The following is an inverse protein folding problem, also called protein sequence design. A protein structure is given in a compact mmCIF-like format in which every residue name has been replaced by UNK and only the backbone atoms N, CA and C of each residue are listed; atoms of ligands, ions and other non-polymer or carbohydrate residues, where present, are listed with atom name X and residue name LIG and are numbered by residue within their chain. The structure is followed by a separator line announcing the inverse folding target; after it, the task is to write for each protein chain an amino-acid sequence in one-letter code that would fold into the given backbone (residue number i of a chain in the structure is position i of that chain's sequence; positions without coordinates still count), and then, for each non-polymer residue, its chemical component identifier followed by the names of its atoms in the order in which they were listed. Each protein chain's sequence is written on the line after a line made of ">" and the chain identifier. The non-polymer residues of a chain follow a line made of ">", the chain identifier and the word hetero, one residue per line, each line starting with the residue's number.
data_IF_727845356690
#
_entry.id   IF_727845356690
#
_cell.length_a   1.000
_cell.length_b   1.000
_cell.length_c   1.000
_cell.angle_alpha   90.00
_cell.angle_beta   90.00
_cell.angle_gamma   90.00
#
_symmetry.space_group_name_H-M   'P 1'
#
loop_
_entity.id
_entity.type
_entity.pdbx_description
1 polymer ?
#
# COMPACT_ATOMS: atom_id res chain seq x y z
N UNK A 1 9.39 -23.57 14.03
CA UNK A 1 8.41 -23.33 13.45
C UNK A 1 7.84 -21.55 14.25
N UNK A 2 8.13 -20.65 13.39
CA UNK A 2 7.71 -19.51 13.95
C UNK A 2 5.52 -19.71 13.38
N UNK A 3 5.37 -19.27 14.71
CA UNK A 3 3.72 -19.20 14.71
C UNK A 3 2.86 -17.67 14.49
N UNK A 4 1.93 -17.14 13.82
CA UNK A 4 1.83 -16.57 13.11
C UNK A 4 1.40 -15.26 14.35
N UNK A 5 1.74 -15.96 15.46
CA UNK A 5 1.59 -14.98 16.89
C UNK A 5 2.79 -14.27 17.13
N UNK A 6 3.99 -15.02 16.81
CA UNK A 6 5.51 -15.16 17.31
C UNK A 6 5.93 -14.08 17.05
N UNK A 7 5.52 -12.94 15.72
CA UNK A 7 6.04 -12.01 15.66
C UNK A 7 5.48 -11.19 16.61
N UNK A 8 4.34 -11.05 16.88
CA UNK A 8 3.77 -10.05 17.62
C UNK A 8 3.51 -10.01 19.13
N UNK A 9 3.66 -11.70 19.87
CA UNK A 9 3.71 -11.75 21.37
C UNK A 9 4.84 -11.92 21.56
N UNK A 10 6.34 -12.72 20.47
CA UNK A 10 7.58 -13.06 21.52
C UNK A 10 8.63 -11.78 20.48
N UNK A 11 8.83 -11.70 19.53
CA UNK A 11 9.75 -10.94 18.68
C UNK A 11 9.81 -9.75 19.16
N UNK A 12 8.19 -8.73 18.69
CA UNK A 12 8.54 -7.24 19.08
C UNK A 12 8.43 -7.21 20.42
N UNK A 13 7.85 -8.05 21.40
CA UNK A 13 7.82 -7.53 23.20
C UNK A 13 9.63 -7.73 23.54
N UNK A 14 10.11 -9.03 23.10
CA UNK A 14 11.58 -8.95 23.25
C UNK A 14 13.25 -8.14 22.51
N UNK A 15 12.32 -7.30 21.88
CA UNK A 15 13.07 -6.32 20.90
C UNK A 15 12.50 -5.04 21.10
N UNK A 16 12.16 -4.19 22.53
CA UNK A 16 12.24 -2.78 22.42
C UNK A 16 12.82 -1.63 22.12
N UNK A 17 13.86 -1.93 21.34
CA UNK A 17 14.94 -0.42 20.40
C UNK A 17 14.59 -1.27 19.59
N UNK A 18 13.86 -2.18 18.36
CA UNK A 18 14.15 -2.59 17.23
C UNK A 18 13.51 -1.15 16.28
N UNK A 19 14.30 -0.54 15.82
CA UNK A 19 13.77 1.03 14.86
C UNK A 19 13.36 0.66 13.45
N UNK A 20 13.82 -0.75 12.81
CA UNK A 20 13.48 -1.20 11.14
C UNK A 20 13.02 -2.60 11.55
N UNK A 21 11.91 -2.93 10.89
CA UNK A 21 11.29 -4.26 10.50
C UNK A 21 10.67 -4.39 9.64
N UNK A 22 11.11 -5.67 8.48
CA UNK A 22 10.67 -5.68 7.31
C UNK A 22 10.18 -7.16 7.90
N UNK A 23 8.83 -7.54 7.28
CA UNK A 23 8.29 -8.44 7.43
C UNK A 23 7.96 -8.88 5.79
N UNK A 24 8.34 -10.35 5.74
CA UNK A 24 8.38 -10.84 4.07
C UNK A 24 7.80 -12.30 4.65
N UNK A 25 6.37 -12.15 3.90
CA UNK A 25 5.83 -13.38 4.08
C UNK A 25 5.63 -14.81 2.64
N UNK A 26 5.99 -15.94 2.77
CA UNK A 26 5.96 -16.80 1.46
C UNK A 26 5.37 -17.72 1.62
N UNK A 27 4.61 -17.88 2.78
CA UNK A 27 3.88 -18.86 2.94
C UNK A 27 2.31 -19.59 2.25
N UNK A 28 1.78 -20.51 1.95
CA UNK A 28 0.46 -20.80 1.65
C UNK A 28 -0.88 -19.88 2.42
N UNK A 29 -0.99 -19.59 3.85
CA UNK A 29 -1.66 -19.17 4.49
C UNK A 29 -1.70 -17.45 4.81
N UNK A 30 -2.51 -17.02 5.16
CA UNK A 30 -2.90 -15.74 5.51
C UNK A 30 -2.98 -15.44 6.97
N UNK A 31 -2.34 -15.09 7.86
CA UNK A 31 -2.31 -14.94 9.11
C UNK A 31 -3.30 -13.79 9.53
N UNK A 32 -4.29 -13.29 10.56
CA UNK A 32 -4.29 -12.18 10.83
C UNK A 32 -3.31 -11.65 11.65
N UNK A 33 -2.33 -10.53 11.20
CA UNK A 33 -1.22 -10.24 11.61
C UNK A 33 -1.65 -8.61 12.51
N UNK A 34 -1.30 -8.57 13.51
CA UNK A 34 -1.24 -7.00 14.78
C UNK A 34 0.16 -7.22 14.78
N UNK A 35 0.84 -6.00 13.77
CA UNK A 35 2.43 -5.39 14.06
C UNK A 35 2.08 -4.38 15.15
N UNK A 36 2.16 -4.59 16.03
CA UNK A 36 1.83 -3.46 17.44
C UNK A 36 3.87 -3.13 17.91
N UNK A 37 4.44 -2.09 18.02
CA UNK A 37 5.63 -1.82 17.92
C UNK A 37 5.50 -0.03 18.38
N UNK A 38 6.45 0.50 19.66
CA UNK A 38 6.77 1.77 20.13
C UNK A 38 7.78 2.41 19.48
N UNK A 39 8.57 1.18 18.78
CA UNK A 39 9.97 1.84 18.95
C UNK A 39 10.44 1.51 17.55
N UNK A 40 9.44 1.06 16.67
CA UNK A 40 9.68 0.78 15.00
C UNK A 40 9.68 1.68 14.61
N UNK A 41 10.42 2.71 13.39
CA UNK A 41 10.80 4.03 13.06
C UNK A 41 10.63 3.25 11.35
N UNK A 42 10.98 2.26 10.91
CA UNK A 42 10.82 2.09 9.24
C UNK A 42 10.16 0.60 9.46
N UNK A 43 9.32 0.33 8.77
CA UNK A 43 8.43 -0.76 8.32
C UNK A 43 7.97 -0.71 6.66
N UNK A 44 8.42 -2.49 6.60
CA UNK A 44 8.43 -2.98 5.58
C UNK A 44 7.74 -4.52 5.78
N UNK A 45 6.37 -4.27 4.68
CA UNK A 45 5.89 -5.48 4.62
C UNK A 45 5.41 -6.07 3.30
N UNK A 46 5.99 -7.06 3.32
CA UNK A 46 5.62 -8.09 1.45
C UNK A 46 5.11 -8.65 1.81
N UNK A 47 4.00 -9.28 1.29
CA UNK A 47 3.25 -10.33 0.96
C UNK A 47 3.29 -10.42 -0.98
N UNK A 48 3.33 -11.62 -1.18
CA UNK A 48 3.18 -11.80 -2.82
C UNK A 48 2.50 -12.50 -3.09
N UNK A 49 1.84 -13.33 -2.40
CA UNK A 49 0.57 -14.12 -2.82
C UNK A 49 -0.70 -14.11 -2.86
N UNK A 50 -1.28 -14.40 -3.10
CA UNK A 50 -2.82 -14.42 -2.95
C UNK A 50 -3.54 -15.41 -2.35
N UNK A 51 -3.08 -16.55 -2.25
CA UNK A 51 -3.07 -17.85 -1.51
C UNK A 51 -3.23 -17.77 0.28
N UNK A 52 -4.75 -18.19 0.51
CA UNK A 52 -5.17 -18.39 2.01
C UNK A 52 -5.73 -16.74 1.98
N UNK A 53 -5.57 -16.23 1.19
CA UNK A 53 -6.67 -14.78 1.21
C UNK A 53 -7.99 -14.93 1.70
N UNK A 54 -9.19 -15.34 2.64
CA UNK A 54 -10.55 -15.37 2.70
C UNK A 54 -10.99 -13.97 2.86
N UNK A 55 -12.29 -14.37 3.51
CA UNK A 55 -13.31 -12.83 3.80
C UNK A 55 -13.16 -12.48 5.31
N UNK A 56 -12.14 -13.05 5.76
CA UNK A 56 -11.68 -13.46 7.37
C UNK A 56 -10.37 -12.91 7.53
N UNK A 57 -9.36 -12.75 6.20
CA UNK A 57 -8.28 -12.14 6.31
C UNK A 57 -8.17 -10.62 6.33
N UNK A 58 -7.52 -10.05 7.46
CA UNK A 58 -7.49 -8.79 7.90
C UNK A 58 -5.81 -8.54 8.60
N UNK A 59 -5.77 -7.34 8.74
CA UNK A 59 -3.94 -6.83 9.29
C UNK A 59 -4.55 -5.25 10.07
N UNK A 60 -3.64 -5.10 11.24
CA UNK A 60 -3.52 -4.28 11.96
C UNK A 60 -1.68 -3.51 12.37
N UNK A 61 -1.84 -2.15 12.52
CA UNK A 61 -0.95 -1.56 12.31
C UNK A 61 -1.18 -1.18 13.58
N UNK A 62 -0.57 -0.99 14.57
CA UNK A 62 -0.18 0.01 16.07
C UNK A 62 1.19 -0.13 16.20
N UNK A 63 1.43 1.31 15.52
CA UNK A 63 2.94 1.37 15.63
C UNK A 63 3.16 3.05 15.15
N UNK A 64 3.05 3.92 16.58
CA UNK A 64 2.63 5.19 16.41
C UNK A 64 3.84 5.71 15.93
N UNK A 65 5.29 5.61 16.24
CA UNK A 65 6.63 5.94 15.69
C UNK A 65 7.38 5.61 14.40
N UNK A 66 6.15 5.09 13.54
CA UNK A 66 6.93 4.13 12.25
C UNK A 66 6.71 5.89 11.55
N UNK A 67 8.01 6.42 10.84
CA UNK A 67 8.03 7.47 9.84
C UNK A 67 8.12 6.96 8.47
N UNK A 68 7.81 5.65 8.19
CA UNK A 68 8.11 5.06 6.70
C UNK A 68 7.82 3.75 6.64
N UNK A 69 6.49 3.61 5.62
CA UNK A 69 6.09 2.57 5.37
C UNK A 69 6.31 1.99 3.79
N UNK A 70 6.59 0.74 3.74
CA UNK A 70 6.56 -0.08 2.62
C UNK A 70 5.83 -1.24 2.91
N UNK A 71 4.34 -1.41 1.93
CA UNK A 71 3.49 -1.96 2.25
C UNK A 71 3.33 -2.40 1.22
N UNK A 72 3.16 -3.76 0.26
CA UNK A 72 3.04 -4.73 -0.76
C UNK A 72 2.55 -6.31 -0.11
N UNK A 73 1.23 -5.92 -0.50
CA UNK A 73 0.00 -7.14 -0.56
C UNK A 73 -0.77 -7.40 -1.54
N UNK A 74 -1.59 -8.25 -1.30
CA UNK A 74 -3.08 -8.37 -1.81
C UNK A 74 -4.22 -7.78 -1.14
N UNK A 75 -5.06 -7.13 -1.32
CA UNK A 75 -6.41 -6.55 -0.99
C UNK A 75 -7.17 -6.98 0.01
N UNK A 76 -7.16 -6.89 1.23
CA UNK A 76 -7.63 -7.72 2.46
C UNK A 76 -9.32 -7.44 2.44
N UNK A 77 -10.01 -7.88 3.33
CA UNK A 77 -11.68 -7.81 3.75
C UNK A 77 -11.24 -6.73 4.55
N UNK A 78 -10.85 -6.71 5.35
CA UNK A 78 -11.09 -5.41 6.44
C UNK A 78 -9.06 -5.10 7.09
N UNK A 79 -8.90 -3.17 7.08
CA UNK A 79 -8.26 -3.37 8.00
C UNK A 79 -8.35 -2.40 9.09
N UNK A 80 -8.53 -3.24 10.11
CA UNK A 80 -8.91 -2.80 11.51
C UNK A 80 -8.58 -1.75 12.31
N UNK A 81 -7.24 -2.01 12.43
CA UNK A 81 -6.68 -0.62 13.49
C UNK A 81 -5.80 -0.34 12.58
N UNK A 82 -5.35 1.04 12.04
CA UNK A 82 -4.23 1.38 11.36
C UNK A 82 -3.54 2.42 11.75
N UNK A 83 -3.15 2.51 13.30
CA UNK A 83 -2.59 3.78 13.86
C UNK A 83 -0.71 4.33 13.41
N UNK A 84 -0.66 4.92 12.39
CA UNK A 84 0.73 5.56 12.38
C UNK A 84 0.87 6.95 12.76
N UNK A 85 0.74 7.43 13.54
CA UNK A 85 0.49 8.74 14.14
C UNK A 85 1.51 9.30 13.63
N UNK A 86 3.13 9.04 13.12
CA UNK A 86 4.08 10.24 12.91
C UNK A 86 4.29 9.54 11.50
N UNK A 87 3.65 9.08 10.75
CA UNK A 87 4.30 8.57 9.43
C UNK A 87 4.17 9.80 8.32
N UNK A 88 5.37 10.29 8.16
CA UNK A 88 5.63 10.99 6.68
C UNK A 88 5.49 10.58 5.55
N UNK A 89 6.28 9.00 5.25
CA UNK A 89 5.92 8.64 3.89
C UNK A 89 5.43 7.51 3.81
N UNK A 90 4.32 7.10 2.57
CA UNK A 90 3.99 5.58 3.08
C UNK A 90 4.45 5.07 1.25
N UNK A 91 4.64 4.32 0.78
CA UNK A 91 4.68 3.36 0.11
C UNK A 91 3.48 2.45 -0.63
N UNK A 92 2.45 2.44 -1.15
CA UNK A 92 1.33 1.25 -1.10
C UNK A 92 1.85 0.87 -2.58
N UNK A 93 1.97 -0.98 -2.18
CA UNK A 93 1.99 -1.72 -3.87
C UNK A 93 1.03 -2.73 -3.37
N UNK A 94 -0.28 -2.69 -3.56
CA UNK A 94 -1.97 -3.68 -3.32
C UNK A 94 -2.22 -3.89 -4.34
N UNK A 95 -2.35 -5.29 -4.95
CA UNK A 95 -2.99 -5.63 -5.42
C UNK A 95 -4.12 -6.41 -5.44
N UNK A 96 -5.54 -6.61 -6.70
CA UNK A 96 -6.38 -6.60 -6.52
C UNK A 96 -6.67 -8.17 -7.00
N UNK A 97 -7.04 -9.23 -6.31
CA UNK A 97 -7.52 -10.58 -6.81
C UNK A 97 -8.81 -10.55 -6.58
N UNK A 98 -9.59 -10.73 -7.85
CA UNK A 98 -11.04 -11.60 -7.65
C UNK A 98 -11.03 -12.37 -6.69
N UNK A 99 -10.44 -13.75 -7.28
CA UNK A 99 -10.50 -14.56 -6.58
C UNK A 99 -10.87 -15.18 -5.05
N UNK A 100 -9.53 -14.19 -4.47
CA UNK A 100 -9.48 -14.18 -3.16
C UNK A 100 -10.63 -13.36 -2.48
N UNK A 101 -10.49 -11.60 -2.95
CA UNK A 101 -11.72 -10.79 -2.19
C UNK A 101 -12.26 -10.40 -3.00
N UNK A 102 -13.39 -10.57 -2.67
CA UNK A 102 -14.75 -10.15 -3.84
C UNK A 102 -15.19 -8.19 -3.55
N UNK A 103 -15.16 -7.99 -2.37
CA UNK A 103 -15.32 -6.10 -2.29
C UNK A 103 -13.97 -6.46 -1.05
N UNK A 104 -13.21 -5.83 -1.36
CA UNK A 104 -12.29 -5.12 -0.07
C UNK A 104 -12.23 -4.13 0.40
N UNK A 105 -11.96 -3.37 1.39
CA UNK A 105 -12.35 -2.61 2.19
C UNK A 105 -11.23 -2.06 2.88
N UNK A 106 -10.49 -1.07 2.03
CA UNK A 106 -9.14 -0.79 2.41
C UNK A 106 -9.33 1.45 2.92
N UNK A 107 -10.75 1.29 3.59
CA UNK A 107 -10.67 2.62 4.21
C UNK A 107 -10.04 2.86 5.33
N UNK A 108 -9.72 1.65 6.46
CA UNK A 108 -9.23 2.10 7.17
C UNK A 108 -7.81 2.21 6.67
N UNK A 109 -7.09 1.77 6.03
CA UNK A 109 -5.82 2.18 5.46
C UNK A 109 -5.30 3.24 5.14
N UNK A 110 -6.74 3.76 4.97
CA UNK A 110 -6.75 5.17 3.53
C UNK A 110 -6.73 6.13 4.92
N UNK A 111 -7.42 6.08 5.60
CA UNK A 111 -7.60 6.79 6.82
C UNK A 111 -6.48 7.14 7.70
N UNK A 112 -5.75 5.37 7.92
CA UNK A 112 -4.48 5.94 8.75
C UNK A 112 -3.41 6.09 8.27
N UNK A 113 -2.99 6.36 6.54
CA UNK A 113 -2.15 7.28 6.40
C UNK A 113 -2.42 8.20 6.08
N UNK A 114 -3.44 9.24 6.41
CA UNK A 114 -3.96 10.27 5.49
C UNK A 114 -2.92 11.42 6.30
N UNK A 115 -2.19 11.34 7.10
CA UNK A 115 -1.06 12.47 7.56
C UNK A 115 0.03 12.44 6.92
N UNK A 116 0.47 11.52 5.70
CA UNK A 116 1.83 11.88 5.23
C UNK A 116 2.11 12.57 4.88
N UNK A 117 3.50 13.23 4.61
CA UNK A 117 3.74 14.52 3.29
C UNK A 117 4.12 13.39 2.08
N UNK A 118 4.41 12.01 1.95
CA UNK A 118 4.44 11.71 0.69
C UNK A 118 4.07 10.54 0.71
N UNK A 119 3.22 10.34 -0.61
CA UNK A 119 2.27 9.54 -0.75
C UNK A 119 3.01 8.58 -2.42
N UNK A 120 3.75 7.32 -1.89
CA UNK A 120 3.20 6.44 -3.48
C UNK A 120 2.92 5.39 -3.86
N UNK A 121 2.03 5.56 -4.56
CA UNK A 121 0.77 4.48 -4.97
C UNK A 121 1.51 4.25 -6.51
N UNK A 122 1.59 2.51 -6.16
CA UNK A 122 1.55 1.54 -7.12
C UNK A 122 0.59 1.79 -8.30
N UNK A 123 0.62 1.30 -9.72
CA UNK A 123 -0.34 1.64 -10.54
C UNK A 123 -1.37 0.25 -10.29
N UNK A 124 -0.69 -0.80 -9.54
CA UNK A 124 -2.51 -2.14 -9.14
C UNK A 124 -3.17 -0.97 -7.52
N UNK A 125 -2.16 -0.59 -6.98
CA UNK A 125 -2.79 0.18 -6.03
C UNK A 125 -3.32 1.13 -6.11
N UNK A 126 -3.66 1.69 -7.60
CA UNK A 126 -4.36 2.98 -8.35
C UNK A 126 -5.42 2.46 -8.76
N UNK A 127 -5.72 1.19 -9.19
CA UNK A 127 -6.58 0.34 -10.08
C UNK A 127 -7.52 0.09 -8.84
N UNK A 128 -7.16 -0.58 -7.79
CA UNK A 128 -7.82 -0.81 -6.38
C UNK A 128 -8.59 0.18 -5.92
N UNK A 129 -8.11 1.37 -5.37
CA UNK A 129 -8.44 2.27 -4.98
C UNK A 129 -9.77 3.09 -5.67
N UNK A 130 -9.69 2.77 -7.33
CA UNK A 130 -10.55 3.72 -7.73
C UNK A 130 -11.75 2.45 -8.04
N UNK A 131 -11.53 1.38 -7.58
CA UNK A 131 -12.57 0.28 -8.09
C UNK A 131 -13.17 0.44 -6.36
N UNK A 132 -12.84 0.93 -5.19
CA UNK A 132 -13.33 1.09 -3.92
C UNK A 132 -13.75 2.48 -4.16
N UNK A 133 -13.47 2.94 -4.16
CA UNK A 133 -14.75 4.72 -4.95
C UNK A 133 -15.34 4.23 -5.98
N UNK A 134 -15.39 3.71 -6.60
CA UNK A 134 -16.51 3.01 -7.51
C UNK A 134 -17.82 2.97 -7.09
N UNK A 135 -17.15 1.81 -5.99
CA UNK A 135 -18.30 1.11 -4.94
C UNK A 135 -18.57 1.83 -3.58
N UNK A 136 -18.49 3.39 -3.33
CA UNK A 136 -18.83 4.01 -2.52
C UNK A 136 -18.12 4.42 -1.45
N UNK A 137 -16.29 3.79 -1.44
CA UNK A 137 -15.42 4.41 -0.68
C UNK A 137 -15.01 5.68 -0.49
N UNK A 138 -15.38 6.79 0.06
CA UNK A 138 -15.35 7.68 0.91
C UNK A 138 -13.49 8.20 0.26
N UNK A 139 -12.47 8.75 -0.36
CA UNK A 139 -11.47 9.23 0.00
C UNK A 139 -10.83 10.02 1.15
N UNK A 140 -10.10 9.79 2.03
CA UNK A 140 -10.01 10.82 3.28
C UNK A 140 -9.06 12.19 2.71
N UNK A 141 -9.40 13.27 3.67
CA UNK A 141 -8.25 14.32 3.25
C UNK A 141 -7.32 14.29 3.28
N UNK A 142 -6.20 14.31 2.28
CA UNK A 142 -4.57 14.21 2.65
C UNK A 142 -4.12 15.60 3.12
N UNK A 143 -4.31 16.52 4.19
CA UNK A 143 -3.81 17.58 4.76
C UNK A 143 -3.27 17.73 4.50
N UNK A 144 -1.87 17.03 4.80
CA UNK A 144 0.23 17.48 4.79
C UNK A 144 0.59 16.42 3.26
N UNK A 145 -0.30 15.89 2.55
CA UNK A 145 0.61 15.44 1.32
C UNK A 145 1.29 16.40 0.24
N UNK A 146 2.51 16.38 0.29
CA UNK A 146 3.25 17.65 -0.50
C UNK A 146 3.58 16.85 -1.64
N UNK A 147 4.11 15.24 -1.53
CA UNK A 147 4.57 14.71 -2.99
C UNK A 147 3.42 13.17 -2.59
N UNK A 148 2.40 13.29 -4.17
CA UNK A 148 1.98 12.27 -4.49
C UNK A 148 2.58 11.61 -6.07
N UNK A 149 3.17 10.04 -5.77
CA UNK A 149 3.72 9.44 -7.22
C UNK A 149 2.27 8.77 -7.15
N UNK A 150 2.29 8.18 -8.53
CA UNK A 150 1.25 8.29 -9.19
C UNK A 150 1.23 7.31 -10.61
N UNK A 151 0.59 6.02 -10.71
CA UNK A 151 0.76 6.14 -11.80
C UNK A 151 -0.48 4.23 -12.40
N UNK A 152 -0.89 4.57 -13.38
CA UNK A 152 -2.16 3.36 -14.18
C UNK A 152 -1.94 2.89 -15.33
N UNK A 153 -2.02 1.45 -15.22
CA UNK A 153 -2.37 0.54 -16.29
C UNK A 153 -3.43 0.69 -17.62
N UNK A 154 -4.49 1.46 -16.61
CA UNK A 154 -5.80 1.59 -17.09
C UNK A 154 -6.65 3.03 -17.18
N UNK A 155 -7.45 3.12 -18.08
CA UNK A 155 -8.19 4.53 -17.87
C UNK A 155 -8.93 4.61 -16.47
N UNK A 156 -9.52 3.81 -15.90
CA UNK A 156 -10.08 3.58 -14.24
C UNK A 156 -9.38 4.37 -13.11
N UNK A 157 -7.69 3.73 -13.53
CA UNK A 157 -7.06 4.08 -12.38
C UNK A 157 -6.90 5.66 -12.55
N UNK A 158 -6.38 5.98 -13.94
CA UNK A 158 -6.92 7.70 -14.32
C UNK A 158 -7.68 8.48 -13.85
N UNK A 159 -9.06 7.76 -13.72
CA UNK A 159 -9.82 9.00 -13.47
C UNK A 159 -9.77 9.30 -11.47
N UNK A 160 -9.02 8.53 -11.35
CA UNK A 160 -8.64 8.49 -9.75
C UNK A 160 -7.59 9.83 -9.41
N UNK A 161 -7.01 10.01 -9.99
CA UNK A 161 -6.34 11.58 -10.02
C UNK A 161 -6.66 12.10 -9.63
N UNK A 162 -7.81 13.42 -10.21
CA UNK A 162 -8.64 14.28 -10.04
C UNK A 162 -9.08 14.35 -8.42
N UNK A 163 -9.88 13.30 -8.03
CA UNK A 163 -10.13 13.04 -6.58
C UNK A 163 -9.13 12.61 -5.59
N UNK A 164 -7.81 12.54 -6.03
CA UNK A 164 -6.72 12.51 -4.70
C UNK A 164 -6.19 13.74 -4.93
N UNK A 165 -6.24 14.31 -6.36
CA UNK A 165 -5.42 16.06 -6.03
C UNK A 165 -6.38 16.98 -4.99
N UNK A 166 -7.70 16.65 -5.14
CA UNK A 166 -8.65 17.29 -4.65
C UNK A 166 -8.61 17.24 -3.32
N UNK A 167 -8.62 15.83 -3.09
CA UNK A 167 -8.12 15.66 -1.35
C UNK A 167 -6.82 16.08 -0.55
N UNK A 168 -6.18 16.58 -1.60
CA UNK A 168 -5.03 16.79 -1.12
C UNK A 168 -4.77 18.28 -1.05
N UNK A 169 -4.97 19.22 0.10
CA UNK A 169 -4.46 21.00 -0.45
C UNK A 169 -3.20 21.88 -0.31
N UNK A 170 -2.51 20.44 -0.15
CA UNK A 170 -0.84 20.66 0.02
C UNK A 170 -0.12 20.22 -0.92
N UNK A 171 -0.34 20.02 -2.03
CA UNK A 171 0.00 18.95 -2.75
C UNK A 171 0.74 19.98 -4.04
N UNK A 172 2.32 19.70 -3.56
CA UNK A 172 2.59 20.89 -4.24
C UNK A 172 3.24 19.49 -5.47
N UNK A 173 3.97 18.67 -5.06
CA UNK A 173 5.11 17.86 -6.13
C UNK A 173 3.84 16.81 -6.64
N UNK A 174 3.63 16.60 -8.00
CA UNK A 174 2.79 15.33 -8.77
C UNK A 174 3.82 14.48 -9.71
N UNK A 175 4.44 13.25 -9.16
CA UNK A 175 5.27 12.15 -10.26
C UNK A 175 4.03 11.41 -10.85
N UNK A 176 4.40 11.64 -12.14
CA UNK A 176 3.42 10.89 -12.88
C UNK A 176 4.64 9.08 -13.22
N UNK A 177 4.37 8.09 -12.91
CA UNK A 177 4.68 6.85 -13.32
C UNK A 177 4.18 6.56 -14.76
N UNK A 178 4.71 6.76 -15.52
CA UNK A 178 5.03 6.49 -16.94
C UNK A 178 5.01 4.97 -17.02
N UNK A 179 4.02 3.97 -17.32
CA UNK A 179 4.59 2.48 -17.90
C UNK A 179 4.46 2.46 -19.44
N UNK A 180 6.10 2.06 -19.95
CA UNK A 180 6.11 1.96 -21.44
C UNK A 180 5.86 0.65 -21.26
N UNK A 181 4.67 -0.07 -22.10
CA UNK A 181 4.58 -1.35 -22.68
C UNK A 181 5.69 -1.70 -23.80
N UNK A 182 6.49 -1.98 -23.66
CA UNK A 182 7.32 -2.65 -24.83
C UNK A 182 6.35 -3.81 -25.47
N UNK A 183 5.28 -3.40 -26.45
CA UNK A 183 4.73 -4.79 -27.41
C UNK A 183 6.09 -5.42 -27.68
N UNK A 184 6.32 -6.29 -27.55
CA UNK A 184 7.51 -7.39 -28.12
C UNK A 184 6.49 -8.36 -28.93
N UNK A 185 6.50 -7.64 -30.26
CA UNK A 185 6.15 -8.88 -31.03
C UNK A 185 6.29 -10.16 -31.31
N UNK A 186 7.68 -10.62 -30.26
CA UNK A 186 8.36 -11.59 -30.24
C UNK A 186 7.88 -13.06 -29.40
N UNK A 187 6.98 -13.61 -30.23
CA UNK A 187 6.82 -15.22 -29.08
C UNK A 187 7.88 -15.76 -28.28
N UNK A 188 8.74 -15.40 -28.48
CA UNK A 188 10.24 -15.56 -27.28
C UNK A 188 10.70 -14.49 -26.10
N UNK A 189 10.28 -13.35 -26.21
CA UNK A 189 10.18 -12.77 -25.03
C UNK A 189 9.64 -13.12 -23.77
N UNK A 190 10.72 -12.73 -22.75
CA UNK A 190 10.61 -12.99 -21.35
C UNK A 190 9.34 -12.48 -20.82
N UNK A 191 8.71 -13.48 -20.21
CA UNK A 191 7.31 -13.21 -19.80
C UNK A 191 7.30 -11.85 -18.83
N UNK A 192 7.83 -11.33 -18.36
CA UNK A 192 8.21 -10.26 -17.35
C UNK A 192 9.52 -9.39 -18.06
N UNK A 193 9.21 -8.37 -19.00
CA UNK A 193 10.16 -7.59 -19.80
C UNK A 193 10.71 -6.89 -18.46
N UNK A 194 11.82 -6.05 -18.47
CA UNK A 194 12.25 -4.86 -17.26
C UNK A 194 11.34 -3.85 -17.90
N UNK A 195 10.81 -3.67 -15.94
CA UNK A 195 9.89 -2.38 -15.91
C UNK A 195 10.92 -1.75 -15.96
N UNK A 196 11.49 -0.58 -17.18
CA UNK A 196 11.39 0.70 -16.92
C UNK A 196 10.15 1.96 -16.88
N UNK A 197 10.31 2.21 -15.35
CA UNK A 197 9.31 3.00 -14.89
C UNK A 197 10.05 4.78 -15.34
N UNK A 198 9.13 5.31 -16.04
CA UNK A 198 9.37 7.02 -16.53
C UNK A 198 8.43 7.82 -15.68
N UNK A 199 9.38 8.88 -14.91
CA UNK A 199 8.82 9.61 -14.02
C UNK A 199 8.30 11.23 -14.55
N UNK A 200 7.20 11.84 -14.94
CA UNK A 200 6.70 12.99 -15.05
C UNK A 200 6.73 13.95 -14.10
N UNK A 201 7.62 14.87 -13.62
CA UNK A 201 6.96 15.81 -12.40
C UNK A 201 6.74 16.56 -12.83
N UNK A 202 5.42 16.97 -12.46
CA UNK A 202 4.70 18.37 -12.25
C UNK A 202 5.03 19.08 -10.44
N UNK A 203 5.03 20.13 -11.18
CA UNK A 203 4.91 21.34 -10.12
C UNK A 203 3.25 22.20 -10.05
N UNK A 204 2.65 22.46 -8.68
CA UNK A 204 1.78 22.82 -8.79
C UNK A 204 2.41 24.04 -8.17
N UNK A 205 2.51 25.37 -8.49
CA UNK A 205 2.77 26.85 -8.38
C UNK A 205 1.84 27.63 -7.41
#
# INVERSE_FOLDING_TARGET
>A
MFDDQDLSDVLLPGCPMLEELTVVHKTDFYPNYRISSQSIKKLTVFYCYDFGIDDGSRISFDAPSVVSLKYTDYALSEYQLVNLGSLGKAKLDISYSKKSIKRPDISGLLVGISNVETLHLSPDSTDLISRCVKHGLVLPVFNNLVTLSFGSRNKRGWKLLPYLVKQSPKLETLIIQVMLLFFSNNRNAPRDPPELTYSLLFFFF
#
